data_IF_668256249967
#
_entry.id   IF_668256249967
#
_cell.length_a   1.000
_cell.length_b   1.000
_cell.length_c   1.000
_cell.angle_alpha   90.00
_cell.angle_beta   90.00
_cell.angle_gamma   90.00
#
_symmetry.space_group_name_H-M   'P 1'
#
loop_
_entity.id
_entity.type
_entity.pdbx_description
1 polymer ?
#
# COMPACT_ATOMS: atom_id res chain seq x y z
N UNK A 1 -9.15 -9.09 1.67
CA UNK A 1 -10.23 -7.98 1.53
C UNK A 1 -11.69 -8.43 1.33
N UNK A 2 -11.75 -9.83 0.53
CA UNK A 2 -13.38 -10.34 0.56
C UNK A 2 -14.32 -10.18 1.98
N UNK A 3 -13.84 -10.33 2.92
CA UNK A 3 -14.25 -9.78 4.47
C UNK A 3 -14.93 -8.55 4.48
N UNK A 4 -14.51 -7.36 3.64
CA UNK A 4 -14.81 -6.04 4.03
C UNK A 4 -15.86 -5.62 2.20
N UNK A 5 -16.02 -7.19 1.83
CA UNK A 5 -16.63 -6.89 0.22
C UNK A 5 -16.43 -6.11 -1.04
N UNK A 6 -14.85 -5.81 -0.96
CA UNK A 6 -14.08 -5.74 -1.93
C UNK A 6 -13.11 -6.51 -2.61
N UNK A 7 -13.41 -7.09 -3.97
CA UNK A 7 -12.82 -7.97 -4.60
C UNK A 7 -11.31 -7.44 -5.45
N UNK A 8 -10.74 -7.82 -5.07
CA UNK A 8 -9.25 -7.50 -6.16
C UNK A 8 -8.92 -9.30 -6.69
N UNK A 9 -9.54 -9.70 -6.78
CA UNK A 9 -8.91 -11.09 -7.73
C UNK A 9 -9.02 -10.91 -8.95
N UNK A 10 -9.19 -10.23 -9.32
CA UNK A 10 -8.46 -9.53 -10.90
C UNK A 10 -7.57 -8.50 -10.98
N UNK A 11 -7.12 -8.19 -9.93
CA UNK A 11 -5.85 -7.46 -10.27
C UNK A 11 -4.45 -8.07 -10.04
N UNK A 12 -3.14 -7.99 -10.22
CA UNK A 12 -2.45 -8.53 -10.80
C UNK A 12 -1.09 -8.54 -10.14
N UNK A 13 -0.27 -8.99 -9.95
CA UNK A 13 1.40 -8.83 -9.18
C UNK A 13 2.16 -7.89 -10.02
N UNK A 14 2.03 -6.79 -10.66
CA UNK A 14 3.67 -6.18 -11.69
C UNK A 14 4.69 -5.49 -10.66
N UNK A 15 5.73 -5.53 -11.96
CA UNK A 15 6.75 -4.64 -11.64
C UNK A 15 6.55 -3.40 -11.96
N UNK A 16 7.40 -2.30 -11.45
CA UNK A 16 6.85 -1.13 -11.04
C UNK A 16 7.00 -0.64 -12.38
N UNK A 17 6.50 -0.06 -13.32
CA UNK A 17 6.33 0.43 -14.72
C UNK A 17 6.90 1.85 -15.06
N UNK A 18 8.33 1.90 -15.49
CA UNK A 18 8.52 3.70 -15.12
C UNK A 18 7.71 4.66 -15.79
N UNK A 19 7.12 4.20 -16.98
CA UNK A 19 5.89 4.92 -17.57
C UNK A 19 4.76 5.57 -16.64
N UNK A 20 4.19 4.63 -15.67
CA UNK A 20 3.41 4.66 -15.27
C UNK A 20 3.93 5.80 -13.59
N UNK A 21 5.05 5.37 -13.10
CA UNK A 21 6.06 6.08 -12.51
C UNK A 21 6.18 7.82 -12.74
N UNK A 22 6.76 7.88 -13.94
CA UNK A 22 7.18 9.39 -14.12
C UNK A 22 5.86 10.05 -14.77
N UNK A 23 4.93 9.38 -14.72
CA UNK A 23 3.71 10.30 -15.00
C UNK A 23 2.61 10.42 -13.66
N UNK A 24 2.41 9.62 -13.25
CA UNK A 24 1.74 9.77 -12.13
C UNK A 24 1.52 11.24 -10.89
N UNK A 25 0.49 11.49 -10.74
CA UNK A 25 0.39 13.00 -9.95
C UNK A 25 0.90 12.79 -8.91
N UNK A 26 0.68 11.46 -7.78
CA UNK A 26 0.55 10.99 -6.37
C UNK A 26 0.99 9.61 -6.28
N UNK A 27 2.64 9.43 -5.91
CA UNK A 27 3.41 7.85 -5.49
C UNK A 27 3.00 7.39 -4.21
N UNK A 28 2.23 6.75 -3.74
CA UNK A 28 2.67 6.33 -1.94
C UNK A 28 3.27 4.92 -2.23
N UNK A 29 4.31 4.89 -1.17
CA UNK A 29 5.18 4.05 -0.70
C UNK A 29 4.87 3.53 0.34
N UNK A 30 4.72 1.63 0.47
CA UNK A 30 3.56 1.52 1.97
C UNK A 30 4.42 0.42 2.34
N UNK A 31 5.61 0.18 2.52
CA UNK A 31 6.44 -0.56 3.57
C UNK A 31 7.97 0.40 3.60
N UNK A 32 8.72 0.33 4.30
CA UNK A 32 10.50 0.82 4.55
C UNK A 32 11.24 0.37 3.68
N UNK A 33 10.89 -0.72 2.84
CA UNK A 33 11.95 -1.62 1.59
C UNK A 33 11.13 -1.16 0.25
N UNK A 34 10.00 -0.43 0.41
CA UNK A 34 9.51 0.50 -0.86
C UNK A 34 9.84 1.56 -0.78
N UNK A 35 9.87 2.04 0.58
CA UNK A 35 10.69 3.28 0.56
C UNK A 35 12.22 4.00 0.39
N UNK A 36 12.72 2.59 0.21
CA UNK A 36 14.25 3.07 0.15
C UNK A 36 14.61 2.19 -1.19
N UNK A 37 13.62 1.06 -2.22
CA UNK A 37 14.07 0.88 -3.46
C UNK A 37 12.98 1.40 -4.11
N UNK A 38 12.19 2.13 -4.23
CA UNK A 38 11.47 2.77 -4.96
C UNK A 38 12.43 4.00 -6.00
N UNK A 39 11.96 3.76 -7.21
CA UNK A 39 13.35 4.72 -8.34
C UNK A 39 12.86 5.96 -8.11
N UNK A 40 13.74 7.08 -8.43
CA UNK A 40 13.52 8.55 -8.23
C UNK A 40 12.82 8.51 -9.29
N UNK A 41 11.74 9.48 -9.13
CA UNK A 41 10.75 10.08 -9.80
C UNK A 41 10.90 11.20 -10.29
N UNK A 42 10.06 11.89 -11.72
CA UNK A 42 10.88 13.60 -11.72
C UNK A 42 9.59 14.30 -10.20
N UNK A 43 10.44 15.72 -10.47
CA UNK A 43 10.16 16.57 -9.31
C UNK A 43 8.51 16.69 -9.59
N UNK A 44 7.38 16.52 -10.71
CA UNK A 44 6.38 16.80 -10.92
C UNK A 44 5.66 15.67 -9.83
N UNK A 45 6.19 14.71 -10.11
CA UNK A 45 5.30 13.98 -8.88
C UNK A 45 5.72 13.87 -7.37
N UNK A 46 4.26 14.01 -6.99
CA UNK A 46 4.30 14.08 -5.54
C UNK A 46 4.14 12.85 -4.75
N UNK A 47 5.09 12.57 -3.90
CA UNK A 47 5.00 11.47 -3.18
C UNK A 47 5.13 11.69 -1.75
N UNK A 48 4.67 10.24 -1.41
CA UNK A 48 4.43 10.58 0.22
C UNK A 48 4.59 8.84 0.76
N UNK A 49 5.08 8.49 2.00
CA UNK A 49 4.87 7.51 2.37
C UNK A 49 4.34 7.12 3.65
N UNK A 50 3.57 5.83 3.52
CA UNK A 50 2.16 5.29 4.50
C UNK A 50 2.87 4.19 4.83
N UNK A 51 3.89 3.98 6.18
CA UNK A 51 4.13 3.02 6.85
C UNK A 51 3.11 1.83 7.56
N UNK A 52 3.62 0.62 6.96
CA UNK A 52 2.28 -0.38 7.18
C UNK A 52 3.81 -1.53 7.55
N UNK A 53 2.87 -2.17 8.30
CA UNK A 53 3.99 -3.47 8.74
C UNK A 53 3.09 -4.83 7.80
N UNK A 54 4.22 -5.52 7.14
CA UNK A 54 4.36 -6.70 6.03
C UNK A 54 3.62 -7.41 6.35
N UNK A 55 2.12 -7.75 6.90
CA UNK A 55 1.01 -8.77 7.23
C UNK A 55 1.82 -10.06 6.66
N UNK A 56 2.71 -10.40 5.30
CA UNK A 56 3.37 -11.27 5.04
C UNK A 56 4.37 -12.17 5.68
N UNK A 57 5.28 -10.95 6.49
CA UNK A 57 6.40 -11.05 7.41
C UNK A 57 5.88 -11.17 8.91
N UNK A 58 4.52 -11.76 9.28
CA UNK A 58 3.75 -11.78 10.58
C UNK A 58 4.25 -13.08 11.22
N UNK A 59 4.55 -13.70 12.47
CA UNK A 59 4.91 -14.67 12.99
C UNK A 59 3.93 -15.34 13.61
N UNK A 60 3.82 -16.64 14.13
CA UNK A 60 2.89 -17.33 14.94
C UNK A 60 2.42 -18.01 13.40
N UNK A 61 1.26 -18.59 14.30
CA UNK A 61 0.15 -19.47 13.98
C UNK A 61 -0.82 -19.04 12.66
N UNK A 62 -1.47 -19.69 11.65
CA UNK A 62 -2.57 -19.00 10.96
C UNK A 62 -3.18 -18.00 11.30
N UNK A 63 -3.92 -18.20 12.65
CA UNK A 63 -5.15 -17.72 12.95
C UNK A 63 -4.45 -16.29 13.42
N UNK A 64 -2.92 -16.60 14.07
CA UNK A 64 -2.39 -14.74 14.57
C UNK A 64 -1.70 -13.93 13.17
N UNK A 65 -1.15 -14.58 12.55
CA UNK A 65 -1.09 -14.17 11.25
C UNK A 65 -2.54 -13.27 10.72
N UNK A 66 -3.54 -14.29 10.71
CA UNK A 66 -4.79 -13.88 9.89
C UNK A 66 -5.30 -12.17 10.39
N UNK A 67 -4.84 -12.33 12.02
CA UNK A 67 -5.19 -10.86 12.40
C UNK A 67 -4.84 -9.67 12.28
N UNK A 68 -2.86 -9.90 11.85
CA UNK A 68 -2.18 -9.22 11.53
C UNK A 68 -2.36 -8.74 9.89
N UNK A 69 -2.74 -9.67 9.07
CA UNK A 69 -3.74 -9.14 7.75
C UNK A 69 -4.85 -8.15 7.94
N UNK A 70 -5.71 -8.58 8.66
CA UNK A 70 -6.94 -8.01 9.25
C UNK A 70 -6.70 -6.49 9.45
N UNK A 71 -5.59 -6.39 10.79
CA UNK A 71 -5.50 -4.86 10.99
C UNK A 71 -4.72 -4.19 9.99
N UNK A 72 -3.96 -4.56 9.52
CA UNK A 72 -3.22 -3.86 7.88
C UNK A 72 -4.03 -3.48 7.16
N UNK A 73 -5.04 -4.21 6.98
CA UNK A 73 -6.19 -4.06 5.88
C UNK A 73 -6.82 -3.29 6.54
N UNK A 74 -7.29 -2.92 7.59
CA UNK A 74 -8.24 -1.64 8.38
C UNK A 74 -7.49 -0.21 8.40
N UNK A 75 -6.29 -0.76 8.87
CA UNK A 75 -5.25 0.63 9.19
C UNK A 75 -5.17 1.37 7.66
N UNK A 76 -4.90 1.09 6.41
CA UNK A 76 -4.77 1.22 4.83
C UNK A 76 -6.54 2.04 4.67
N UNK A 77 -7.39 1.26 5.04
CA UNK A 77 -8.73 1.45 4.58
C UNK A 77 -9.04 2.85 5.37
N UNK A 78 -8.03 2.82 6.99
CA UNK A 78 -8.69 4.81 7.68
C UNK A 78 -7.38 5.54 6.75
N UNK A 79 -6.66 5.11 6.26
CA UNK A 79 -5.37 5.93 5.85
C UNK A 79 -6.24 6.35 4.13
N UNK A 80 -6.46 6.12 3.37
CA UNK A 80 -7.47 6.16 2.42
C UNK A 80 -8.52 6.92 2.22
N UNK A 81 -9.32 6.41 3.29
CA UNK A 81 -10.13 7.61 4.00
C UNK A 81 -10.21 8.67 4.26
N UNK A 82 -9.18 8.51 4.87
CA UNK A 82 -8.63 9.95 5.41
C UNK A 82 -8.07 10.85 4.16
N UNK A 83 -7.26 10.16 3.30
CA UNK A 83 -6.61 10.67 2.51
C UNK A 83 -7.75 11.74 0.92
N UNK A 84 -8.74 11.09 1.17
CA UNK A 84 -10.20 10.94 0.35
C UNK A 84 -10.78 12.48 0.84
N UNK A 85 -10.98 12.29 2.13
CA UNK A 85 -11.47 13.40 2.72
C UNK A 85 -11.19 14.87 3.01
N UNK A 86 -9.44 14.55 3.20
CA UNK A 86 -8.94 16.30 3.40
C UNK A 86 -7.48 16.26 2.78
N UNK A 87 -7.40 14.95 1.71
CA UNK A 87 -5.94 15.56 0.79
C UNK A 87 -4.95 15.26 1.46
N UNK A 88 -4.97 14.83 2.87
CA UNK A 88 -3.83 13.93 3.53
C UNK A 88 -3.23 13.06 3.96
#
# INVERSE_FOLDING_TARGET
MQEVNIDISNQTSDIIDPEILNNADFVVTLCGDAADKCPMTPPQVKRDHWGFDDPAKAQGNEEEKWIVFQRVRDEIGKRIKRFAETGE
#
